data_IF_907390124985
#
_entry.id   IF_907390124985
#
_cell.length_a   1.000
_cell.length_b   1.000
_cell.length_c   1.000
_cell.angle_alpha   90.00
_cell.angle_beta   90.00
_cell.angle_gamma   90.00
#
_symmetry.space_group_name_H-M   'P 1'
#
loop_
_entity.id
_entity.type
_entity.pdbx_description
1 polymer ?
#
# COMPACT_ATOMS: atom_id res chain seq x y z
N UNK A 1 -26.50 13.02 -3.49
CA UNK A 1 -25.76 12.18 -4.35
C UNK A 1 -25.23 11.43 -4.35
N UNK A 2 -24.71 11.14 -5.50
CA UNK A 2 -24.28 8.99 -5.62
C UNK A 2 -22.70 9.51 -4.60
N UNK A 3 -22.67 8.23 -4.28
CA UNK A 3 -21.33 8.14 -3.67
C UNK A 3 -20.78 7.85 -4.70
N UNK A 4 -19.02 8.42 -4.52
CA UNK A 4 -18.20 8.01 -5.71
C UNK A 4 -16.73 7.83 -4.84
N UNK A 5 -16.12 6.73 -5.15
CA UNK A 5 -14.97 5.89 -4.47
C UNK A 5 -13.47 6.60 -5.34
N UNK A 6 -12.45 6.66 -5.43
CA UNK A 6 -11.06 6.62 -5.64
C UNK A 6 -9.80 5.50 -4.91
N UNK A 7 -9.86 4.68 -5.71
CA UNK A 7 -8.72 4.24 -4.80
C UNK A 7 -7.57 4.75 -5.71
N UNK A 8 -6.33 4.10 -4.25
CA UNK A 8 -5.09 4.64 -5.10
C UNK A 8 -4.29 3.41 -4.71
N UNK A 9 -3.04 3.38 -5.63
CA UNK A 9 -2.08 2.42 -4.85
C UNK A 9 -1.39 3.37 -4.63
N UNK A 10 -0.04 2.81 -3.79
CA UNK A 10 0.88 3.68 -3.38
C UNK A 10 2.26 4.21 -3.59
N UNK A 11 2.85 2.55 -3.42
CA UNK A 11 4.48 2.23 -3.97
C UNK A 11 4.38 2.64 -5.18
N UNK A 12 5.41 3.75 -5.69
CA UNK A 12 5.44 4.26 -7.08
C UNK A 12 4.30 4.87 -8.09
N UNK A 13 3.20 4.84 -7.30
CA UNK A 13 1.45 5.70 -7.95
C UNK A 13 1.61 6.89 -7.13
N UNK A 14 1.78 6.97 -5.50
CA UNK A 14 1.39 7.80 -4.81
C UNK A 14 2.80 8.46 -4.51
N UNK A 15 3.46 7.43 -4.25
CA UNK A 15 5.28 8.12 -3.60
C UNK A 15 5.82 7.75 -5.00
N UNK A 16 7.24 8.14 -4.90
CA UNK A 16 8.05 8.47 -6.14
C UNK A 16 8.95 6.89 -5.69
N UNK A 17 9.06 6.15 -5.28
CA UNK A 17 9.75 4.88 -5.24
C UNK A 17 8.46 4.25 -4.19
N UNK A 18 9.54 2.69 -3.97
CA UNK A 18 8.77 1.83 -3.24
C UNK A 18 9.29 1.90 -1.77
N UNK A 19 8.57 2.07 -1.03
CA UNK A 19 8.14 2.29 0.26
C UNK A 19 8.90 1.09 1.70
N UNK A 20 8.26 0.02 1.27
CA UNK A 20 8.29 -1.19 1.33
C UNK A 20 9.83 -1.93 2.01
N UNK A 21 10.90 -2.05 1.10
CA UNK A 21 12.37 -2.24 1.76
C UNK A 21 12.86 -1.55 2.12
N UNK A 22 12.46 0.08 2.17
CA UNK A 22 13.42 1.36 2.81
C UNK A 22 12.78 0.35 4.32
N UNK A 23 11.65 0.90 4.52
CA UNK A 23 11.05 0.61 6.43
C UNK A 23 11.78 -0.65 6.72
N UNK A 24 11.73 -1.89 6.02
CA UNK A 24 12.12 -2.61 6.86
C UNK A 24 13.76 -2.88 7.03
N UNK A 25 14.42 -2.47 5.95
CA UNK A 25 15.86 -1.54 6.28
C UNK A 25 16.37 -0.93 7.38
N UNK A 26 14.83 0.16 7.81
CA UNK A 26 14.80 1.14 9.05
C UNK A 26 15.07 0.35 10.17
N UNK A 27 14.05 -0.60 10.23
CA UNK A 27 13.56 -1.90 11.50
C UNK A 27 14.78 -2.94 11.47
N UNK A 28 15.24 -3.37 10.46
CA UNK A 28 16.01 -4.39 10.85
C UNK A 28 17.82 -3.95 10.21
N UNK A 29 17.93 -2.63 9.90
CA UNK A 29 19.38 -2.74 9.23
C UNK A 29 20.17 -2.73 8.52
N UNK A 30 20.72 -2.87 7.88
CA UNK A 30 21.58 -3.19 6.69
C UNK A 30 22.52 -4.96 6.55
N UNK A 31 23.00 -5.45 7.72
CA UNK A 31 23.69 -6.31 7.49
C UNK A 31 21.95 -7.37 7.67
N UNK A 32 20.92 -7.82 7.98
CA UNK A 32 19.34 -8.07 7.95
C UNK A 32 19.42 -7.94 6.51
N UNK A 33 19.28 -7.17 5.96
CA UNK A 33 18.81 -6.94 4.66
C UNK A 33 19.52 -7.58 3.55
N UNK A 34 20.79 -7.19 3.99
CA UNK A 34 21.93 -7.82 2.76
C UNK A 34 21.94 -9.45 3.05
N UNK A 35 21.60 -9.90 4.19
CA UNK A 35 21.59 -11.83 4.57
C UNK A 35 20.00 -12.25 3.61
N UNK A 36 19.36 -11.18 4.09
CA UNK A 36 18.11 -12.20 3.68
C UNK A 36 17.98 -11.90 2.14
N UNK A 37 18.58 -11.21 1.50
CA UNK A 37 18.72 -10.81 0.00
C UNK A 37 19.51 -11.86 -0.37
N UNK A 38 20.31 -12.00 0.29
CA UNK A 38 21.49 -13.45 -0.41
C UNK A 38 20.27 -14.95 -0.56
N UNK A 39 19.87 -14.63 0.63
CA UNK A 39 18.96 -16.22 0.61
C UNK A 39 17.77 -16.16 -0.09
N UNK A 40 17.00 -14.92 -0.49
CA UNK A 40 16.14 -14.77 -1.72
C UNK A 40 16.46 -14.68 -3.09
N UNK A 41 17.74 -15.01 -3.28
CA UNK A 41 17.80 -15.31 -4.70
C UNK A 41 17.29 -16.42 -4.99
N UNK A 42 17.10 -17.51 -5.07
CA UNK A 42 16.56 -18.31 -5.87
C UNK A 42 15.14 -18.23 -5.94
N UNK A 43 14.31 -17.63 -5.00
CA UNK A 43 13.02 -17.65 -5.02
C UNK A 43 12.89 -16.06 -6.08
N UNK A 44 14.16 -15.20 -6.18
CA UNK A 44 13.95 -13.92 -7.30
C UNK A 44 14.14 -15.02 -8.70
N UNK A 45 15.31 -16.04 -8.72
CA UNK A 45 14.89 -16.41 -10.35
C UNK A 45 13.63 -17.10 -10.49
N UNK A 46 12.72 -17.87 -9.43
CA UNK A 46 11.23 -18.30 -9.87
C UNK A 46 10.63 -17.01 -9.87
N UNK A 47 10.96 -15.98 -9.79
CA UNK A 47 9.53 -14.39 -10.13
C UNK A 47 8.79 -14.78 -8.97
N UNK A 48 9.47 -15.47 -7.72
CA UNK A 48 7.70 -15.57 -6.74
C UNK A 48 8.10 -14.37 -5.67
N UNK A 49 7.18 -13.45 -5.85
CA UNK A 49 7.77 -11.98 -5.01
C UNK A 49 7.01 -12.02 -3.94
N UNK A 50 5.92 -13.17 -3.66
CA UNK A 50 4.96 -13.29 -2.30
C UNK A 50 5.88 -13.79 -1.38
N UNK A 51 6.69 -15.28 -1.98
CA UNK A 51 7.74 -15.50 -0.93
C UNK A 51 8.82 -14.79 -0.82
N UNK A 52 9.24 -14.25 -1.94
CA UNK A 52 10.55 -13.52 -1.52
C UNK A 52 10.07 -11.98 -0.17
N UNK A 53 9.00 -11.43 -0.16
CA UNK A 53 8.10 -11.01 0.50
C UNK A 53 8.36 -11.32 2.09
N UNK A 54 7.86 -12.31 1.91
CA UNK A 54 7.55 -13.44 3.63
C UNK A 54 8.82 -13.86 4.17
N UNK A 55 9.96 -14.29 3.04
CA UNK A 55 11.09 -14.06 3.80
C UNK A 55 11.55 -13.27 4.28
N UNK A 56 11.61 -11.78 4.01
CA UNK A 56 11.94 -10.47 4.74
C UNK A 56 11.33 -10.28 5.90
N UNK A 57 9.62 -10.61 5.35
CA UNK A 57 8.91 -10.19 6.45
C UNK A 57 9.22 -10.91 7.83
N UNK A 58 9.65 -12.52 7.87
CA UNK A 58 10.31 -13.27 8.66
C UNK A 58 11.63 -12.80 9.06
N UNK A 59 12.35 -12.13 8.79
CA UNK A 59 13.62 -11.97 8.72
C UNK A 59 13.84 -10.66 9.56
N UNK A 60 12.51 -9.81 9.53
CA UNK A 60 12.52 -8.49 10.59
C UNK A 60 11.86 -8.18 11.08
N UNK A 61 10.47 -8.40 11.54
CA UNK A 61 9.51 -8.60 12.24
C UNK A 61 9.58 -9.88 13.19
N UNK A 62 10.10 -11.59 12.96
CA UNK A 62 9.95 -12.06 13.67
C UNK A 62 10.00 -11.60 15.23
N UNK A 63 9.33 -12.04 16.34
CA UNK A 63 9.26 -11.62 17.63
C UNK A 63 9.78 -10.32 18.06
N UNK A 64 9.16 -9.33 16.92
CA UNK A 64 9.44 -7.73 17.52
C UNK A 64 8.52 -7.14 17.98
N UNK A 65 8.78 -6.69 19.16
CA UNK A 65 7.20 -6.02 19.41
C UNK A 65 7.25 -4.76 19.12
N UNK A 66 5.58 -5.19 19.23
CA UNK A 66 4.58 -4.26 18.33
C UNK A 66 4.54 -2.56 18.47
N UNK A 67 4.89 -2.23 19.29
CA UNK A 67 5.16 -1.08 20.19
C UNK A 67 6.08 -0.22 19.66
N UNK A 68 7.44 -0.91 19.08
CA UNK A 68 8.53 -1.21 18.62
C UNK A 68 8.11 -0.34 16.67
N UNK A 69 7.99 -1.74 16.27
CA UNK A 69 7.71 -1.53 15.47
C UNK A 69 6.60 -0.31 14.81
N UNK A 70 5.62 0.24 15.48
CA UNK A 70 4.66 1.23 15.52
C UNK A 70 5.04 2.60 15.26
N UNK A 71 6.04 2.38 16.47
CA UNK A 71 7.10 4.01 16.80
C UNK A 71 8.09 4.07 15.13
N UNK A 72 8.41 3.27 14.68
CA UNK A 72 9.60 3.21 13.18
C UNK A 72 8.51 3.44 12.17
N UNK A 73 7.11 3.09 12.26
CA UNK A 73 6.41 2.77 11.51
C UNK A 73 5.47 4.43 11.31
N UNK A 74 5.23 5.32 12.69
CA UNK A 74 4.67 6.34 12.13
C UNK A 74 6.01 7.10 11.72
N UNK A 75 6.99 7.36 12.41
CA UNK A 75 8.37 8.07 12.10
C UNK A 75 8.53 7.58 10.59
N UNK A 76 8.78 6.94 9.85
CA UNK A 76 8.56 6.35 8.44
C UNK A 76 7.64 7.21 7.67
N UNK A 77 6.10 6.92 8.23
CA UNK A 77 5.12 7.76 7.52
C UNK A 77 5.23 9.41 7.35
N UNK A 78 5.62 9.74 8.59
CA UNK A 78 6.52 11.00 8.24
C UNK A 78 7.49 11.67 7.28
N UNK A 79 8.69 10.60 7.58
CA UNK A 79 8.99 11.06 5.93
C UNK A 79 8.39 10.73 4.85
N UNK A 80 7.38 9.81 4.54
CA UNK A 80 6.83 9.38 3.10
C UNK A 80 6.08 10.56 3.16
N UNK A 81 5.33 11.55 4.08
CA UNK A 81 4.35 12.46 3.79
C UNK A 81 5.86 13.50 3.06
N UNK A 82 6.58 13.61 4.14
CA UNK A 82 7.08 15.24 3.28
C UNK A 82 7.94 15.21 2.88
N UNK A 83 8.63 13.93 2.26
CA UNK A 83 9.75 13.80 1.11
C UNK A 83 9.24 12.80 -0.16
N UNK A 84 8.19 12.21 0.44
CA UNK A 84 8.17 11.08 -1.15
C UNK A 84 7.01 11.31 -1.85
N UNK A 85 6.22 11.62 -1.37
CA UNK A 85 4.67 11.91 -2.24
C UNK A 85 4.70 12.50 -3.73
N UNK A 86 4.61 12.01 -4.66
CA UNK A 86 4.38 12.71 -6.21
C UNK A 86 3.45 13.69 -6.12
N UNK A 87 4.02 14.94 -6.14
CA UNK A 87 3.01 16.26 -6.21
C UNK A 87 1.73 16.15 -7.18
N UNK A 88 1.99 15.59 -8.49
CA UNK A 88 1.03 15.19 -9.32
C UNK A 88 0.17 14.54 -8.93
N UNK A 89 0.00 12.94 -8.37
CA UNK A 89 -0.88 12.10 -8.23
C UNK A 89 -1.75 13.00 -6.73
N UNK A 90 -0.85 13.77 -5.85
CA UNK A 90 -1.59 13.62 -4.18
C UNK A 90 -2.20 15.19 -4.40
N UNK A 91 -2.00 16.44 -5.62
CA UNK A 91 -2.87 16.96 -6.43
C UNK A 91 -4.40 16.38 -7.08
N UNK A 92 -4.17 14.96 -7.45
CA UNK A 92 -5.50 14.10 -7.85
C UNK A 92 -5.88 14.07 -6.63
N UNK A 93 -5.40 13.47 -5.78
CA UNK A 93 -6.04 12.97 -4.17
C UNK A 93 -7.08 14.32 -3.43
N UNK A 94 -6.02 15.04 -3.52
CA UNK A 94 -7.14 16.06 -2.82
C UNK A 94 -8.16 16.77 -3.53
N UNK A 95 -8.07 16.62 -5.16
CA UNK A 95 -8.57 17.17 -5.93
C UNK A 95 -10.43 16.24 -5.56
N UNK A 96 -10.06 14.80 -5.25
CA UNK A 96 -10.97 13.97 -4.82
C UNK A 96 -11.36 14.43 -3.71
N UNK A 97 -10.76 14.50 -2.52
CA UNK A 97 -11.03 14.74 -1.52
C UNK A 97 -11.97 16.01 -1.29
N UNK A 98 -11.58 16.69 -1.82
CA UNK A 98 -12.68 18.51 -2.15
C UNK A 98 -14.15 18.07 -3.00
N UNK A 99 -14.24 16.89 -3.96
CA UNK A 99 -15.30 16.82 -4.42
C UNK A 99 -16.29 15.78 -3.01
N UNK A 100 -15.44 15.71 -2.01
CA UNK A 100 -16.45 14.53 -1.06
C UNK A 100 -16.44 13.38 -1.83
N UNK A 101 -15.33 13.11 -2.34
CA UNK A 101 -15.56 11.73 -3.09
C UNK A 101 -14.53 10.84 -1.91
N UNK A 102 -15.19 9.25 -1.84
CA UNK A 102 -14.48 8.40 -0.72
C UNK A 102 -13.21 8.15 -1.41
N UNK A 103 -11.90 8.96 -0.58
CA UNK A 103 -10.66 8.20 -1.19
C UNK A 103 -10.08 7.16 -0.20
N UNK A 104 -9.34 6.37 -1.29
CA UNK A 104 -9.10 4.63 -0.74
C UNK A 104 -7.38 4.46 -0.59
N UNK A 105 -6.75 4.06 0.54
CA UNK A 105 -5.44 3.65 -0.44
C UNK A 105 -5.35 2.10 -0.15
N UNK A 106 -4.97 1.25 -1.83
CA UNK A 106 -5.13 -0.09 -1.72
C UNK A 106 -3.43 -0.83 -2.23
N UNK A 107 -2.72 -1.18 -1.27
CA UNK A 107 -1.47 -1.13 -1.24
C UNK A 107 -0.80 -2.55 -1.01
N UNK A 108 0.15 -2.85 -1.93
CA UNK A 108 0.89 -4.10 -1.23
C UNK A 108 2.13 -3.50 -0.10
N UNK A 109 1.97 -2.15 -0.12
CA UNK A 109 2.87 -1.90 1.84
C UNK A 109 2.31 -2.24 3.04
N UNK A 110 3.22 -2.13 3.59
CA UNK A 110 2.79 -2.52 5.08
C UNK A 110 1.69 -2.23 6.21
N UNK A 111 1.12 -2.43 7.01
CA UNK A 111 0.24 -1.18 7.99
C UNK A 111 0.77 -0.92 9.22
N UNK A 112 1.86 -1.20 9.67
CA UNK A 112 2.80 -0.39 10.30
C UNK A 112 3.49 1.23 10.01
N UNK A 113 3.16 0.97 8.93
CA UNK A 113 3.44 2.90 8.56
C UNK A 113 2.48 3.08 7.30
N UNK A 114 1.72 2.59 6.52
CA UNK A 114 0.71 2.76 5.90
C UNK A 114 -0.66 3.43 6.20
N UNK A 115 -0.88 2.84 7.67
CA UNK A 115 -1.85 3.27 8.28
C UNK A 115 -1.83 4.46 8.88
N UNK A 116 -0.59 4.84 9.47
CA UNK A 116 -0.33 6.51 10.38
C UNK A 116 -0.65 7.19 8.62
N UNK A 117 0.21 6.64 7.33
CA UNK A 117 0.65 7.30 6.29
C UNK A 117 -1.68 7.85 6.03
N UNK A 118 -2.01 7.38 5.65
CA UNK A 118 -3.03 7.48 5.42
C UNK A 118 -4.26 8.38 6.57
N UNK A 119 -3.84 7.97 7.49
CA UNK A 119 -4.31 9.22 8.54
C UNK A 119 -3.82 10.79 8.40
N UNK A 120 -2.27 11.02 8.27
CA UNK A 120 -2.06 12.15 7.63
C UNK A 120 -2.16 12.48 6.04
N UNK A 121 -2.80 11.75 5.36
CA UNK A 121 -2.78 12.36 4.16
C UNK A 121 -4.83 12.00 4.21
N UNK A 122 -5.03 11.82 5.30
CA UNK A 122 -6.72 12.58 5.69
C UNK A 122 -7.73 11.23 4.34
N UNK A 123 -7.28 10.26 4.30
CA UNK A 123 -7.94 8.88 3.91
C UNK A 123 -8.68 8.54 4.41
N UNK A 124 -9.98 8.05 3.70
CA UNK A 124 -11.30 7.27 3.99
C UNK A 124 -11.33 5.84 4.70
N UNK A 125 -9.84 5.07 4.09
CA UNK A 125 -9.72 3.98 4.33
C UNK A 125 -7.92 3.66 3.52
N UNK A 126 -7.48 2.58 4.35
CA UNK A 126 -6.71 1.74 3.73
C UNK A 126 -6.58 0.21 4.04
N UNK A 127 -6.31 -0.34 2.53
CA UNK A 127 -6.19 -1.50 2.43
C UNK A 127 -5.15 -1.80 2.40
N UNK A 128 -4.34 -2.86 3.00
CA UNK A 128 -2.85 -3.19 3.10
C UNK A 128 -2.50 -4.50 3.30
N UNK A 129 -0.95 -4.28 3.48
CA UNK A 129 -0.73 -6.08 3.62
C UNK A 129 -0.58 -5.93 5.06
N UNK A 130 -1.60 -6.42 5.88
CA UNK A 130 -1.13 -6.54 7.46
C UNK A 130 -0.16 -7.66 7.90
N UNK A 131 0.88 -7.42 9.02
CA UNK A 131 1.87 -7.99 9.76
C UNK A 131 1.12 -9.38 10.92
N UNK A 132 0.97 -10.65 10.77
CA UNK A 132 0.14 -11.13 11.51
C UNK A 132 0.70 -10.89 13.67
N UNK A 133 0.12 -10.48 14.38
CA UNK A 133 0.84 -10.71 15.91
C UNK A 133 -0.13 -12.23 16.78
N UNK A 134 1.12 -12.10 17.43
CA UNK A 134 0.84 -12.73 18.69
C UNK A 134 0.93 -11.91 20.24
N UNK A 135 -0.03 -11.88 20.53
CA UNK A 135 -0.34 -10.87 21.81
C UNK A 135 0.53 -9.60 21.12
N UNK A 136 1.79 -9.27 22.38
CA UNK A 136 2.35 -7.50 21.82
C UNK A 136 3.87 -8.08 20.69
N UNK A 137 3.63 -9.28 20.57
CA UNK A 137 4.70 -9.35 19.03
C UNK A 137 4.07 -9.94 18.08
N UNK A 138 4.99 -9.36 16.85
CA UNK A 138 4.62 -9.80 15.32
C UNK A 138 5.17 -11.38 15.30
N UNK A 139 4.47 -12.08 14.80
CA UNK A 139 4.65 -13.60 14.42
C UNK A 139 5.85 -13.60 13.39
N UNK A 140 5.83 -12.78 12.82
CA UNK A 140 7.07 -12.36 10.84
C UNK A 140 6.10 -13.31 9.96
N UNK A 141 5.14 -13.36 10.24
CA UNK A 141 3.89 -13.85 9.10
C UNK A 141 3.21 -12.40 8.55
N UNK A 142 2.81 -12.65 7.60
CA UNK A 142 1.63 -11.70 6.86
C UNK A 142 0.53 -12.29 7.15
N UNK A 143 -0.34 -11.62 7.87
CA UNK A 143 -2.06 -11.70 8.28
C UNK A 143 -2.60 -11.83 6.92
N UNK A 144 -3.31 -13.34 6.56
CA UNK A 144 -3.55 -13.61 5.27
C UNK A 144 -3.03 -13.56 3.98
N UNK A 145 -2.74 -13.18 2.98
CA UNK A 145 -2.51 -12.64 1.71
C UNK A 145 -2.06 -11.06 1.71
N UNK A 146 -0.58 -11.29 0.91
CA UNK A 146 -0.36 -9.81 0.16
C UNK A 146 -1.11 -9.29 -0.73
N UNK A 147 -1.32 -8.03 -0.27
CA UNK A 147 -2.28 -6.90 -1.31
C UNK A 147 -2.30 -6.53 -2.41
N UNK A 148 -1.91 -7.56 -3.09
CA UNK A 148 -0.72 -6.96 -4.29
C UNK A 148 -2.05 -8.09 -5.25
N UNK A 149 -2.16 -7.47 -6.87
CA UNK A 149 -2.68 -8.03 -7.83
C UNK A 149 -4.30 -8.54 -7.76
N UNK A 150 -5.06 -9.56 -7.91
CA UNK A 150 -6.13 -10.09 -7.21
C UNK A 150 -6.52 -9.48 -6.21
N UNK A 151 -5.69 -10.18 -5.61
CA UNK A 151 -5.86 -9.51 -3.81
C UNK A 151 -6.37 -8.12 -2.99
N UNK A 152 -5.83 -7.18 -4.60
CA UNK A 152 -5.98 -5.78 -3.98
C UNK A 152 -7.73 -5.63 -4.46
N UNK A 153 -7.98 -6.35 -5.85
CA UNK A 153 -9.89 -6.06 -5.50
C UNK A 153 -10.55 -7.07 -4.93
N UNK A 154 -10.06 -8.25 -4.04
CA UNK A 154 -10.37 -8.78 -3.28
C UNK A 154 -10.65 -7.63 -2.16
N UNK A 155 -10.29 -7.57 -1.46
CA UNK A 155 -10.11 -6.59 -0.12
C UNK A 155 -10.70 -5.38 -0.23
N UNK A 156 -10.77 -4.84 -2.03
CA UNK A 156 -11.26 -3.65 -2.30
C UNK A 156 -13.13 -3.82 -2.16
N UNK A 157 -13.36 -5.05 -2.92
CA UNK A 157 -14.58 -5.45 -2.79
C UNK A 157 -15.48 -5.72 -1.13
N UNK A 158 -14.51 -6.55 -0.79
CA UNK A 158 -14.63 -6.90 0.83
C UNK A 158 -15.14 -5.22 1.66
N UNK A 159 -14.67 -4.44 1.49
CA UNK A 159 -14.01 -3.34 2.51
C UNK A 159 -15.65 -2.43 1.53
N UNK A 160 -15.73 -2.66 0.30
CA UNK A 160 -16.78 -1.78 -0.17
C UNK A 160 -18.31 -2.04 0.40
N UNK A 161 -18.56 -3.53 0.61
CA UNK A 161 -19.48 -4.48 0.97
C UNK A 161 -19.92 -4.15 2.68
N UNK A 162 -18.72 -4.13 3.32
CA UNK A 162 -18.80 -3.84 4.59
C UNK A 162 -19.26 -2.07 4.89
N UNK A 163 -18.68 -1.50 3.77
CA UNK A 163 -19.13 -0.17 4.16
C UNK A 163 -20.61 -0.02 3.20
N UNK A 164 -21.15 -0.94 2.87
CA UNK A 164 -22.80 -0.47 2.28
C UNK A 164 -22.50 0.49 0.96
N UNK A 165 -20.99 0.46 0.45
CA UNK A 165 -21.24 1.11 -0.94
C UNK A 165 -21.16 0.14 -2.00
N UNK A 166 -21.87 0.48 -3.40
CA UNK A 166 -21.83 -0.47 -4.36
C UNK A 166 -20.70 -0.38 -5.27
N UNK A 167 -20.20 -1.57 -5.77
CA UNK A 167 -19.48 -1.36 -6.49
C UNK A 167 -19.48 -0.81 -7.72
N UNK A 168 -20.54 -0.52 -8.16
CA UNK A 168 -20.35 1.15 -9.44
C UNK A 168 -19.98 2.22 -9.06
N UNK A 169 -20.30 2.59 -7.63
CA UNK A 169 -19.42 4.09 -6.92
C UNK A 169 -18.00 4.16 -7.04
N UNK A 170 -16.98 2.74 -7.57
CA UNK A 170 -15.99 2.80 -8.04
C UNK A 170 -15.56 3.76 -9.20
N UNK A 171 -15.51 4.66 -9.35
CA UNK A 171 -15.22 5.69 -10.37
C UNK A 171 -13.83 5.72 -10.55
N UNK A 172 -13.00 6.07 -9.89
CA UNK A 172 -11.24 5.68 -10.36
C UNK A 172 -10.80 4.83 -9.56
N UNK A 173 -9.34 4.51 -10.23
CA UNK A 173 -8.69 4.30 -9.76
C UNK A 173 -7.25 4.20 -10.13
N UNK A 174 -6.38 4.37 -9.54
CA UNK A 174 -5.17 4.55 -10.01
C UNK A 174 -4.04 3.77 -9.73
N UNK A 175 -2.48 3.28 -10.70
CA UNK A 175 -2.03 2.27 -10.25
C UNK A 175 -0.40 2.88 -11.00
N UNK A 176 0.27 1.83 -10.75
CA UNK A 176 1.49 2.33 -12.29
C UNK A 176 2.07 0.89 -12.75
N UNK A 177 1.87 -0.25 -11.83
CA UNK A 177 2.36 -1.47 -12.25
C UNK A 177 1.43 -2.56 -12.31
N UNK A 178 1.61 -3.87 -12.92
CA UNK A 178 1.03 -4.96 -13.68
C UNK A 178 0.57 -5.75 -12.04
N UNK A 179 0.59 -4.89 -10.97
CA UNK A 179 0.20 -5.53 -9.31
C UNK A 179 -1.32 -5.22 -9.45
N UNK A 180 -1.38 -3.98 -10.33
CA UNK A 180 -2.65 -2.92 -9.83
C UNK A 180 -3.65 -3.55 -11.30
N UNK A 181 -3.12 -4.74 -11.66
CA UNK A 181 -4.08 -4.72 -13.44
C UNK A 181 -5.61 -4.85 -12.76
N UNK A 182 -5.81 -5.62 -12.10
CA UNK A 182 -7.11 -6.14 -11.00
C UNK A 182 -7.80 -4.85 -10.47
N UNK A 183 -6.97 -3.93 -9.75
CA UNK A 183 -7.76 -2.68 -9.20
C UNK A 183 -8.35 -1.94 -10.29
N UNK A 184 -7.00 -1.59 -11.66
CA UNK A 184 -7.72 -0.53 -12.51
C UNK A 184 -8.57 -1.32 -13.53
N UNK A 185 -9.21 -2.56 -13.37
CA UNK A 185 -10.20 -2.75 -14.46
C UNK A 185 -11.31 -2.84 -13.85
N UNK A 186 -11.29 -2.66 -11.84
CA UNK A 186 -12.19 -3.12 -11.36
C UNK A 186 -13.30 -1.28 -11.26
N UNK A 187 -12.37 0.12 -11.67
CA UNK A 187 -13.04 1.17 -11.65
C UNK A 187 -13.23 1.57 -13.32
N UNK A 188 -14.32 2.73 -13.53
CA UNK A 188 -15.07 3.02 -15.00
C UNK A 188 -13.62 3.57 -15.15
N UNK A 189 -12.94 4.78 -14.26
CA UNK A 189 -11.69 5.07 -14.88
C UNK A 189 -10.81 4.68 -14.15
N UNK A 190 -9.84 3.85 -14.91
CA UNK A 190 -8.64 3.00 -14.07
C UNK A 190 -7.26 3.74 -15.15
N UNK A 191 -6.49 3.82 -14.20
CA UNK A 191 -5.12 5.30 -14.77
C UNK A 191 -4.41 4.56 -14.04
N UNK A 192 -3.30 4.48 -15.35
CA UNK A 192 -1.90 4.18 -15.49
C UNK A 192 -1.25 5.45 -15.27
N UNK A 193 -0.70 6.15 -13.94
CA UNK A 193 -0.20 6.84 -13.63
C UNK A 193 1.28 6.91 -14.18
N UNK A 194 1.93 6.01 -15.23
CA UNK A 194 3.16 6.08 -15.22
C UNK A 194 2.88 5.95 -16.99
N UNK A 195 1.83 6.32 -17.45
CA UNK A 195 1.53 6.37 -18.96
C UNK A 195 0.78 7.22 -19.63
N UNK A 196 0.45 8.09 -18.34
CA UNK A 196 -0.23 9.49 -18.65
C UNK A 196 0.27 10.64 -17.70
N UNK A 197 -0.38 11.94 -18.62
CA UNK A 197 0.33 12.96 -17.53
C UNK A 197 -0.71 13.76 -16.53
N UNK A 198 -0.36 13.27 -15.52
CA UNK A 198 -1.81 13.25 -14.80
C UNK A 198 -2.19 15.16 -14.20
N UNK A 199 -3.23 15.54 -14.84
CA UNK A 199 -3.48 16.71 -14.49
C UNK A 199 -4.37 17.26 -13.01
N UNK A 200 -4.22 17.72 -12.20
CA UNK A 200 -4.85 17.54 -10.69
C UNK A 200 -6.21 17.53 -11.21
N UNK A 201 -6.76 17.90 -11.80
CA UNK A 201 -8.29 17.78 -12.29
C UNK A 201 -8.72 16.88 -13.65
N UNK A 202 -9.44 16.47 -13.52
CA UNK A 202 -9.76 15.24 -14.69
C UNK A 202 -10.32 16.11 -15.65
N UNK A 203 -10.26 15.79 -17.14
CA UNK A 203 -10.78 16.80 -17.99
C UNK A 203 -12.07 16.47 -18.74
#
# INVERSE_FOLDING_TARGET
MSVVVAAFDVDETLTVRDCVLPFMRRVAGLPIMIRTSVRAVPLLIRRDRDAVKAMFVEAVFANALTSEIETHGIAFADKVAGKWIRQDVASRMRWHQEQGHVVVLVSASLSPYLMPLGDMLEVDAVLCTELQMNDSLYSGAIEGLNCRGPEKAVRLRAWLVEAGIDESALEYAYGDSSGDTELLAMATNGVWVNKVVLEAVPS
#
